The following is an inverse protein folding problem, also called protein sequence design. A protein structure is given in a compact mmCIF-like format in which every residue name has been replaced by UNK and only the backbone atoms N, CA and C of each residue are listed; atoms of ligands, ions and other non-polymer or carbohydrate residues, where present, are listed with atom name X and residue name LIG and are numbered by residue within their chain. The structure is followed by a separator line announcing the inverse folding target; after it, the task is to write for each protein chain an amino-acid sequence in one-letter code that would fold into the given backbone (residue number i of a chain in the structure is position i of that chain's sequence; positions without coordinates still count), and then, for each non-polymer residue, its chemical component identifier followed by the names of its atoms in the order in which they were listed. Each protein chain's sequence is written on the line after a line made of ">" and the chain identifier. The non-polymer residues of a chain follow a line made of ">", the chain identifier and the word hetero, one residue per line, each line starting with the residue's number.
data_IF_806644266564
#
_entry.id   IF_806644266564
#
_cell.length_a   1.000
_cell.length_b   1.000
_cell.length_c   1.000
_cell.angle_alpha   90.00
_cell.angle_beta   90.00
_cell.angle_gamma   90.00
#
_symmetry.space_group_name_H-M   'P 1'
#
loop_
_entity.id
_entity.type
_entity.pdbx_description
1 polymer ?
#
# COMPACT_ATOMS: atom_id res chain seq x y z
N UNK A 1 10.16 -11.99 22.14
CA UNK A 1 10.41 -12.14 20.91
C UNK A 1 10.87 -10.84 20.41
N UNK A 2 11.42 -10.54 19.47
CA UNK A 2 11.67 -9.18 18.80
C UNK A 2 10.73 -9.16 17.50
N UNK A 3 10.93 -7.88 17.12
CA UNK A 3 10.09 -7.27 16.23
C UNK A 3 10.76 -7.30 14.79
N UNK A 4 10.22 -7.58 13.87
CA UNK A 4 10.76 -7.17 12.49
C UNK A 4 11.58 -5.53 12.35
N UNK A 5 12.45 -5.87 11.79
CA UNK A 5 13.33 -4.33 11.93
C UNK A 5 13.96 -3.58 10.42
N UNK A 6 14.00 -2.44 10.33
CA UNK A 6 14.17 -1.81 9.21
C UNK A 6 15.67 -1.00 9.37
N UNK A 7 16.79 -1.44 8.41
CA UNK A 7 18.03 -0.55 8.66
C UNK A 7 17.90 0.72 7.63
N UNK A 8 17.24 1.89 8.33
CA UNK A 8 17.25 2.98 7.82
C UNK A 8 18.13 4.21 6.91
N UNK A 9 19.36 3.72 7.14
CA UNK A 9 20.71 3.95 6.02
C UNK A 9 20.69 2.86 4.99
N UNK A 10 19.83 1.83 4.80
CA UNK A 10 19.97 1.39 3.03
C UNK A 10 19.24 2.51 2.53
N UNK A 11 19.89 2.42 1.21
CA UNK A 11 19.28 3.54 -0.02
C UNK A 11 18.25 2.79 -0.55
N UNK A 12 17.16 1.98 -0.16
CA UNK A 12 16.03 1.71 -0.19
C UNK A 12 15.02 2.42 0.47
N UNK A 13 15.78 3.22 1.62
CA UNK A 13 14.90 4.02 2.52
C UNK A 13 15.13 5.26 2.80
N UNK A 14 15.67 5.50 1.83
CA UNK A 14 16.03 7.32 1.65
C UNK A 14 16.18 7.73 0.56
N UNK A 15 15.14 7.38 -0.28
CA UNK A 15 15.22 7.54 -1.67
C UNK A 15 13.67 8.75 -1.25
N UNK A 16 14.01 10.10 -1.59
CA UNK A 16 13.46 11.23 -2.00
C UNK A 16 12.02 11.19 -2.08
N UNK A 17 10.60 11.51 -1.59
CA UNK A 17 9.42 11.60 -2.50
C UNK A 17 9.35 12.99 -3.31
N UNK A 18 9.02 12.17 -4.32
CA UNK A 18 9.24 13.68 -5.44
C UNK A 18 8.14 14.59 -5.15
N UNK A 19 8.16 16.07 -5.50
CA UNK A 19 7.10 17.27 -5.64
C UNK A 19 5.82 16.67 -6.33
N UNK A 20 4.85 16.83 -6.03
CA UNK A 20 3.42 16.71 -6.90
C UNK A 20 2.80 17.85 -6.43
N UNK A 21 1.56 18.14 -7.32
CA UNK A 21 0.58 18.96 -7.19
C UNK A 21 -0.79 18.28 -6.52
N UNK A 22 -0.63 17.38 -6.87
CA UNK A 22 -1.82 15.81 -6.22
C UNK A 22 -1.26 15.60 -4.87
N UNK A 23 -2.24 15.25 -4.52
CA UNK A 23 -1.69 14.21 -3.38
C UNK A 23 -2.15 12.63 -3.71
N UNK A 24 -0.59 11.98 -3.83
CA UNK A 24 -0.23 10.72 -4.53
C UNK A 24 -1.14 9.42 -2.91
N UNK A 25 -1.46 8.77 -3.50
CA UNK A 25 -2.29 7.49 -2.56
C UNK A 25 -2.35 6.31 -3.26
N UNK A 26 -1.05 5.72 -2.34
CA UNK A 26 -0.37 4.58 -2.51
C UNK A 26 -0.67 3.66 -1.98
N UNK A 27 -0.89 1.76 -2.44
CA UNK A 27 -0.59 0.47 -1.60
C UNK A 27 0.34 -0.21 -2.66
N UNK A 28 0.85 -0.73 -1.50
CA UNK A 28 2.33 -1.19 -2.06
C UNK A 28 2.05 -3.09 -1.66
N UNK A 29 1.83 -3.92 -2.50
CA UNK A 29 2.28 -4.66 -2.08
C UNK A 29 2.26 -6.24 -3.45
N UNK A 30 2.03 -7.50 -3.00
CA UNK A 30 1.97 -8.65 -4.00
C UNK A 30 0.77 -9.18 -3.96
N UNK A 31 0.73 -10.26 -5.07
CA UNK A 31 -0.42 -10.45 -5.51
C UNK A 31 -1.42 -11.32 -4.77
N UNK A 32 -1.27 -11.53 -3.53
CA UNK A 32 -1.84 -12.16 -2.30
C UNK A 32 -2.97 -11.53 -1.94
N UNK A 33 -3.25 -10.48 -2.17
CA UNK A 33 -3.63 -9.43 -1.20
C UNK A 33 -5.13 -8.85 -2.08
N UNK A 34 -5.48 -9.45 -2.34
CA UNK A 34 -7.17 -9.58 -3.32
C UNK A 34 -7.86 -8.69 -2.21
N UNK A 35 -8.18 -9.92 -1.40
CA UNK A 35 -9.61 -10.08 -0.15
C UNK A 35 -9.78 -8.61 0.25
N UNK A 36 -7.66 -7.87 0.79
CA UNK A 36 -7.52 -7.09 1.35
C UNK A 36 -7.85 -5.54 0.56
N UNK A 37 -7.47 -5.64 -1.12
CA UNK A 37 -8.04 -4.32 -1.55
C UNK A 37 -9.22 -4.30 -2.32
N UNK A 38 -10.53 -5.36 -2.03
CA UNK A 38 -11.57 -5.45 -2.07
C UNK A 38 -12.33 -4.49 -1.26
N UNK A 39 -11.52 -4.21 0.23
CA UNK A 39 -12.34 -3.41 0.94
C UNK A 39 -12.13 -1.76 1.03
N UNK A 40 -11.24 -1.62 -0.42
CA UNK A 40 -10.74 -0.07 -0.86
C UNK A 40 -12.15 -0.10 -1.97
N UNK A 41 -12.71 -0.72 -2.51
CA UNK A 41 -13.57 -0.60 -3.75
C UNK A 41 -14.63 -0.09 -3.02
N UNK A 42 -15.41 -0.42 -2.52
CA UNK A 42 -16.73 1.07 -1.74
C UNK A 42 -16.17 2.26 -1.48
N UNK A 43 -14.84 2.42 -1.11
CA UNK A 43 -14.98 4.16 -0.74
C UNK A 43 -14.19 4.49 -2.14
N UNK A 44 -13.24 3.80 -3.16
CA UNK A 44 -13.13 5.11 -3.65
C UNK A 44 -14.15 4.92 -4.94
N UNK A 45 -15.48 4.65 -5.04
CA UNK A 45 -16.28 4.90 -5.89
C UNK A 45 -16.92 6.04 -5.52
N UNK A 46 -17.02 6.66 -4.01
CA UNK A 46 -17.26 7.86 -3.84
C UNK A 46 -16.57 8.90 -3.89
N UNK A 47 -15.24 8.78 -4.16
CA UNK A 47 -14.12 10.15 -4.42
C UNK A 47 -13.94 10.17 -5.72
N UNK A 48 -14.80 9.56 -6.47
CA UNK A 48 -14.56 9.98 -8.32
C UNK A 48 -14.56 11.75 -8.41
N UNK A 49 -15.01 12.42 -7.83
CA UNK A 49 -14.88 13.77 -7.88
C UNK A 49 -13.49 15.24 -7.57
N UNK A 50 -12.55 13.77 -6.90
CA UNK A 50 -10.96 14.22 -6.19
C UNK A 50 -10.18 14.12 -7.49
N UNK A 51 -10.82 13.73 -8.51
CA UNK A 51 -9.59 12.67 -9.65
C UNK A 51 -8.47 13.61 -10.05
N UNK A 52 -8.93 14.97 -9.63
CA UNK A 52 -8.35 15.97 -9.98
C UNK A 52 -7.00 16.60 -9.13
N UNK A 53 -7.23 16.08 -7.62
CA UNK A 53 -6.47 16.41 -6.39
C UNK A 53 -5.89 15.17 -6.18
N UNK A 54 -6.01 13.76 -6.44
CA UNK A 54 -5.61 12.81 -6.28
C UNK A 54 -5.53 12.07 -6.88
N UNK A 55 -4.13 11.29 -7.11
CA UNK A 55 -3.29 10.46 -7.70
C UNK A 55 -3.19 9.26 -6.81
N UNK A 56 -3.49 7.62 -7.42
CA UNK A 56 -3.72 6.69 -6.96
C UNK A 56 -2.76 5.64 -7.52
N UNK A 57 -1.60 5.31 -6.75
CA UNK A 57 -0.40 4.76 -6.88
C UNK A 57 -0.78 3.05 -6.85
N UNK A 58 -0.54 2.50 -7.12
CA UNK A 58 -0.36 0.93 -7.58
C UNK A 58 1.15 0.40 -7.44
N UNK A 59 1.78 -0.44 -5.97
CA UNK A 59 2.92 -0.58 -6.29
C UNK A 59 2.59 -2.29 -6.30
N UNK A 60 4.16 -2.74 -6.77
CA UNK A 60 4.11 -4.15 -6.86
C UNK A 60 3.60 -5.01 -8.01
N UNK A 61 3.61 -4.33 -8.84
CA UNK A 61 2.79 -4.32 -10.06
C UNK A 61 3.62 -5.80 -10.52
N UNK A 62 2.94 -6.95 -11.11
CA UNK A 62 3.95 -7.82 -11.67
C UNK A 62 2.56 -8.89 -12.52
N UNK A 63 2.76 -8.76 -13.83
CA UNK A 63 2.58 -9.75 -14.29
C UNK A 63 2.93 -11.02 -15.34
N UNK A 64 4.63 -11.09 -14.60
CA UNK A 64 4.86 -12.19 -14.75
C UNK A 64 4.37 -14.07 -14.59
N UNK A 65 4.07 -14.75 -15.19
CA UNK A 65 3.49 -15.73 -14.96
C UNK A 65 2.94 -16.78 -16.04
N UNK A 66 2.86 -18.06 -16.09
CA UNK A 66 2.29 -18.69 -16.75
C UNK A 66 1.08 -19.69 -16.55
N UNK A 67 -0.20 -19.80 -17.46
CA UNK A 67 -0.97 -20.94 -16.97
C UNK A 67 -0.79 -22.18 -18.06
N UNK A 68 -1.29 -23.31 -17.37
CA UNK A 68 -0.96 -24.38 -18.04
C UNK A 68 -2.87 -24.73 -18.55
N UNK A 69 -3.16 -24.71 -19.38
CA UNK A 69 -4.72 -25.29 -20.23
C UNK A 69 -4.53 -26.55 -20.21
N UNK A 70 -5.75 -27.22 -20.10
CA UNK A 70 -5.86 -28.92 -20.25
C UNK A 70 -6.94 -29.01 -20.91
N UNK A 71 -6.63 -29.44 -22.00
CA UNK A 71 -8.02 -29.71 -23.21
C UNK A 71 -8.99 -30.98 -22.42
N UNK A 72 -9.53 -30.57 -22.10
CA UNK A 72 -10.94 -31.27 -21.38
C UNK A 72 -11.09 -33.02 -22.53
N UNK A 73 -10.76 -32.92 -23.44
CA UNK A 73 -11.13 -33.89 -24.55
C UNK A 73 -9.96 -34.82 -24.26
N UNK A 74 -8.86 -34.19 -24.21
CA UNK A 74 -7.69 -34.94 -24.67
C UNK A 74 -6.78 -35.24 -23.82
N UNK A 75 -7.09 -34.39 -22.94
CA UNK A 75 -5.89 -34.13 -21.44
C UNK A 75 -4.98 -34.00 -21.94
N UNK A 76 -4.48 -33.31 -23.03
CA UNK A 76 -3.35 -32.72 -22.91
C UNK A 76 -3.53 -31.30 -22.47
N UNK A 77 -1.97 -31.29 -21.80
CA UNK A 77 -1.04 -30.26 -21.63
C UNK A 77 -0.49 -29.03 -21.87
N UNK A 78 -1.10 -27.69 -22.39
CA UNK A 78 -0.48 -26.46 -23.12
C UNK A 78 0.18 -25.71 -22.12
N UNK A 79 1.35 -24.85 -22.48
CA UNK A 79 1.69 -23.75 -21.38
C UNK A 79 1.86 -22.44 -22.12
N UNK A 80 1.03 -21.66 -21.68
CA UNK A 80 0.88 -20.17 -22.27
C UNK A 80 1.25 -19.05 -21.40
N UNK A 81 2.03 -18.03 -21.68
CA UNK A 81 1.95 -17.18 -20.63
C UNK A 81 0.53 -16.69 -20.08
N UNK A 82 0.59 -16.11 -19.12
CA UNK A 82 -0.54 -15.74 -18.42
C UNK A 82 -0.79 -14.12 -19.39
N UNK A 83 -2.01 -13.92 -19.63
CA UNK A 83 -2.84 -12.44 -20.47
C UNK A 83 -2.98 -11.61 -19.18
N UNK A 84 -2.65 -9.90 -19.71
CA UNK A 84 -2.74 -9.27 -18.12
C UNK A 84 -4.07 -8.91 -18.01
N UNK A 85 -5.24 -9.50 -18.53
CA UNK A 85 -6.87 -9.15 -17.99
C UNK A 85 -6.72 -10.23 -17.27
N UNK A 86 -6.21 -11.35 -17.11
CA UNK A 86 -5.96 -12.66 -16.56
C UNK A 86 -5.61 -12.34 -14.91
N UNK A 87 -4.77 -11.69 -14.96
CA UNK A 87 -4.36 -11.46 -13.62
C UNK A 87 -4.51 -11.02 -12.56
N UNK A 88 -4.46 -10.93 -11.00
CA UNK A 88 -4.74 -10.57 -9.81
C UNK A 88 -4.83 -9.09 -10.13
N UNK A 89 -4.07 -8.50 -10.83
CA UNK A 89 -3.65 -7.13 -10.74
C UNK A 89 -4.59 -6.08 -11.88
N UNK A 90 -4.86 -7.24 -12.83
CA UNK A 90 -6.36 -6.44 -13.65
C UNK A 90 -7.39 -6.13 -12.58
N UNK A 91 -7.44 -7.04 -11.52
CA UNK A 91 -8.86 -6.31 -10.71
C UNK A 91 -8.34 -5.73 -9.76
N UNK A 92 -6.98 -5.42 -9.16
CA UNK A 92 -6.69 -4.08 -8.58
C UNK A 92 -6.55 -3.35 -9.30
N UNK A 93 -6.65 -3.12 -10.25
CA UNK A 93 -6.31 -1.88 -11.40
C UNK A 93 -7.75 -1.31 -11.45
N UNK A 94 -8.81 -2.00 -11.86
CA UNK A 94 -10.56 -1.98 -11.76
C UNK A 94 -10.81 -1.02 -10.32
N UNK A 95 -10.36 -1.80 -9.20
CA UNK A 95 -10.36 -1.13 -8.24
C UNK A 95 -10.03 0.33 -7.74
N UNK A 96 -8.55 0.50 -8.15
CA UNK A 96 -8.09 1.84 -8.20
C UNK A 96 -8.53 2.98 -9.57
N UNK A 97 -8.96 2.32 -10.62
CA UNK A 97 -9.52 3.41 -11.91
C UNK A 97 -10.48 3.52 -11.28
N UNK A 98 -11.69 2.43 -10.34
CA UNK A 98 -12.81 2.45 -10.69
C UNK A 98 -13.45 2.36 -12.38
N UNK A 99 -12.64 1.73 -12.86
CA UNK A 99 -12.97 1.12 -14.48
C UNK A 99 -13.59 -0.58 -14.49
N UNK A 100 -14.54 -0.74 -14.14
CA UNK A 100 -14.29 -2.17 -14.24
C UNK A 100 -14.89 -3.01 -15.85
N UNK A 101 -14.84 -1.94 -16.74
CA UNK A 101 -15.30 -2.35 -18.36
C UNK A 101 -14.04 -2.84 -18.70
N UNK A 102 -13.34 -3.70 -19.19
CA UNK A 102 -12.44 -4.69 -19.78
C UNK A 102 -12.52 -3.93 -21.51
N UNK A 103 -12.87 -2.82 -21.82
CA UNK A 103 -13.07 -2.35 -22.82
C UNK A 103 -13.35 -1.17 -22.86
N UNK A 104 -13.14 -0.39 -21.91
CA UNK A 104 -13.05 0.98 -21.75
C UNK A 104 -11.83 1.64 -21.96
N UNK A 105 -11.27 2.28 -22.80
CA UNK A 105 -10.28 3.17 -23.15
C UNK A 105 -9.18 3.48 -21.76
N UNK A 106 -9.88 3.73 -21.22
CA UNK A 106 -9.02 3.97 -19.89
C UNK A 106 -8.22 2.67 -19.17
N UNK A 107 -8.86 1.63 -19.02
CA UNK A 107 -8.57 0.38 -19.31
C UNK A 107 -7.60 -0.24 -19.82
N UNK A 108 -7.81 0.33 -20.97
CA UNK A 108 -6.89 -0.08 -22.70
C UNK A 108 -5.75 0.14 -22.74
N UNK A 109 -5.76 1.92 -21.65
CA UNK A 109 -4.70 2.82 -21.94
C UNK A 109 -3.75 2.16 -20.82
N UNK A 110 -4.29 1.80 -19.57
CA UNK A 110 -3.59 0.84 -19.08
C UNK A 110 -3.05 -0.25 -19.14
N UNK A 111 -3.70 -1.17 -19.84
CA UNK A 111 -2.92 -2.38 -20.41
C UNK A 111 -2.15 -2.05 -21.78
N UNK A 112 -2.21 -1.02 -22.05
CA UNK A 112 -0.84 -0.63 -23.18
C UNK A 112 0.36 -0.46 -22.57
N UNK A 113 0.51 0.08 -21.58
CA UNK A 113 1.69 0.62 -20.86
C UNK A 113 2.02 -0.56 -20.26
N UNK A 114 1.50 -2.17 -19.98
CA UNK A 114 2.12 -2.98 -19.72
C UNK A 114 3.28 -3.51 -19.65
N UNK A 115 3.83 -2.85 -20.14
CA UNK A 115 5.25 -3.90 -20.63
C UNK A 115 6.32 -2.51 -20.02
N UNK A 116 6.20 -1.25 -20.03
CA UNK A 116 6.97 -0.70 -19.30
C UNK A 116 7.04 -0.65 -18.01
N UNK A 117 8.27 -0.80 -17.75
CA UNK A 117 9.00 0.20 -16.39
C UNK A 117 8.57 1.16 -16.31
N UNK A 118 7.32 1.61 -16.16
CA UNK A 118 7.11 3.25 -15.99
C UNK A 118 6.54 3.47 -14.99
N UNK A 119 6.99 4.00 -14.07
CA UNK A 119 6.77 5.26 -13.20
C UNK A 119 6.55 6.06 -14.14
N UNK A 120 5.63 6.56 -14.67
CA UNK A 120 5.81 7.65 -16.15
C UNK A 120 5.80 8.79 -15.26
N UNK A 121 5.48 9.28 -13.67
CA UNK A 121 5.35 10.37 -13.57
C UNK A 121 4.47 11.50 -13.70
N UNK A 122 3.70 10.98 -14.73
CA UNK A 122 2.58 12.06 -15.72
C UNK A 122 1.82 12.48 -13.91
N UNK A 123 2.06 13.15 -14.20
CA UNK A 123 0.99 14.44 -13.12
C UNK A 123 -0.40 14.56 -13.63
N UNK A 124 -0.73 14.22 -14.67
CA UNK A 124 -2.13 14.37 -14.90
C UNK A 124 -2.73 13.42 -15.54
N UNK A 125 -1.99 12.16 -15.29
CA UNK A 125 -2.64 10.73 -14.60
C UNK A 125 -3.22 10.62 -13.18
N UNK A 126 -4.62 10.49 -13.31
CA UNK A 126 -5.49 9.92 -11.63
C UNK A 126 -4.80 8.47 -11.24
N UNK A 127 -4.55 7.61 -12.18
CA UNK A 127 -3.64 6.48 -11.36
C UNK A 127 -1.93 5.79 -12.47
N UNK A 128 -1.00 5.46 -11.18
CA UNK A 128 0.25 5.08 -11.85
C UNK A 128 0.33 3.68 -11.64
N UNK A 129 0.49 2.93 -11.95
CA UNK A 129 0.93 1.36 -12.23
C UNK A 129 2.72 1.40 -11.49
N UNK A 130 3.04 0.73 -10.57
CA UNK A 130 4.40 0.81 -10.30
C UNK A 130 4.96 -0.78 -10.49
N UNK A 131 6.01 -1.33 -11.16
CA UNK A 131 6.58 -2.41 -11.13
C UNK A 131 6.85 -2.72 -9.93
N UNK A 132 7.29 -4.32 -9.89
CA UNK A 132 7.75 -5.04 -8.39
C UNK A 132 9.12 -4.85 -8.48
N UNK A 133 9.65 -4.33 -7.73
CA UNK A 133 11.16 -4.46 -7.47
C UNK A 133 11.70 -5.64 -6.86
N UNK A 134 12.99 -5.73 -6.72
CA UNK A 134 13.94 -6.63 -5.99
C UNK A 134 13.71 -6.03 -3.99
N UNK A 135 13.60 -7.28 -3.44
CA UNK A 135 13.47 -7.45 -2.07
C UNK A 135 14.38 -5.88 -1.44
N UNK A 136 15.83 -6.07 -1.69
CA UNK A 136 16.51 -5.04 -1.73
C UNK A 136 16.29 -3.93 -2.06
N UNK A 137 15.04 -3.27 -3.13
CA UNK A 137 14.99 -2.03 -3.34
C UNK A 137 13.47 -1.79 -3.37
N UNK A 138 12.39 -2.97 -2.86
CA UNK A 138 11.10 -2.73 -3.19
C UNK A 138 10.41 -1.47 -2.08
N UNK A 139 11.26 -0.93 -1.34
CA UNK A 139 10.61 -0.13 -0.23
C UNK A 139 10.84 1.25 -0.81
N UNK A 140 11.69 1.52 -2.08
CA UNK A 140 11.56 3.02 -3.39
C UNK A 140 10.21 3.13 -3.09
N UNK A 141 9.53 2.18 -3.54
CA UNK A 141 8.22 2.41 -3.92
C UNK A 141 7.21 3.22 -2.35
N UNK A 142 8.06 3.23 -1.78
CA UNK A 142 6.87 4.40 -0.66
C UNK A 142 7.35 6.04 -1.31
N UNK A 143 8.50 6.04 -1.88
CA UNK A 143 8.92 7.68 -2.19
C UNK A 143 7.73 8.12 -3.29
N UNK A 144 6.88 7.16 -3.93
CA UNK A 144 6.01 7.05 -5.02
C UNK A 144 4.55 7.77 -4.67
N UNK A 145 4.37 7.63 -3.22
CA UNK A 145 3.25 8.43 -2.57
C UNK A 145 3.17 9.19 -1.52
N UNK A 146 2.33 9.75 -1.28
CA UNK A 146 2.47 10.69 0.27
C UNK A 146 1.28 10.07 1.52
N UNK A 147 0.33 9.38 0.91
CA UNK A 147 -0.62 8.33 2.04
C UNK A 147 -0.22 6.97 1.84
N UNK A 148 0.02 6.35 2.41
CA UNK A 148 -0.08 5.17 2.34
C UNK A 148 -1.79 4.18 2.57
N UNK A 149 -1.70 3.16 2.36
CA UNK A 149 -3.39 2.57 2.17
C UNK A 149 -2.90 1.23 2.69
N UNK A 150 -3.26 0.46 3.97
CA UNK A 150 -2.58 -0.55 4.73
C UNK A 150 -4.14 -1.04 4.87
N UNK A 151 -4.73 -1.47 3.65
CA UNK A 151 -5.89 -2.81 4.27
C UNK A 151 -5.82 -4.06 4.24
N UNK A 152 -6.42 -4.52 5.43
CA UNK A 152 -6.01 -6.14 6.32
C UNK A 152 -7.92 -6.36 6.10
N UNK A 153 -8.19 -7.59 5.30
CA UNK A 153 -9.24 -7.97 5.99
C UNK A 153 -9.25 -8.92 7.26
N UNK A 154 -10.00 -8.88 8.10
CA UNK A 154 -10.21 -9.82 9.36
C UNK A 154 -10.58 -11.06 9.24
N UNK A 155 -9.30 -11.76 9.33
CA UNK A 155 -9.15 -13.08 9.15
C UNK A 155 -8.43 -13.73 10.25
N UNK A 156 -8.37 -14.73 10.55
CA UNK A 156 -7.33 -15.52 11.75
C UNK A 156 -5.55 -15.37 11.04
N UNK A 157 -5.71 -15.27 9.93
CA UNK A 157 -4.29 -15.13 9.09
C UNK A 157 -3.79 -13.55 9.32
N UNK A 158 -4.16 -12.81 9.16
CA UNK A 158 -4.21 -11.28 8.93
C UNK A 158 -3.85 -11.21 10.33
N UNK A 159 -4.79 -11.02 11.28
CA UNK A 159 -4.56 -10.80 12.49
C UNK A 159 -3.00 -11.41 13.16
N UNK A 160 -2.56 -12.96 13.00
CA UNK A 160 -1.28 -13.25 13.23
C UNK A 160 -0.02 -12.50 12.27
N UNK A 161 -0.18 -12.01 11.44
CA UNK A 161 0.71 -11.04 10.61
C UNK A 161 1.36 -9.95 11.41
N UNK A 162 2.94 -9.68 10.78
CA UNK A 162 3.55 -8.36 11.31
C UNK A 162 2.97 -7.28 11.14
N UNK A 163 3.79 -6.06 11.83
CA UNK A 163 2.81 -4.66 11.25
C UNK A 163 3.91 -3.99 10.43
N UNK A 164 4.74 -4.74 9.58
CA UNK A 164 6.12 -4.39 8.84
C UNK A 164 5.67 -3.26 7.78
N UNK A 165 3.95 -3.20 7.01
CA UNK A 165 3.45 -2.28 6.16
C UNK A 165 3.73 -0.70 7.01
N UNK A 166 3.24 -1.03 8.39
CA UNK A 166 3.43 0.20 9.72
C UNK A 166 4.56 0.91 9.82
N UNK A 167 5.66 -0.17 9.69
CA UNK A 167 6.48 -0.07 9.99
C UNK A 167 7.50 0.97 8.58
N UNK A 168 7.37 0.48 7.92
CA UNK A 168 7.82 0.95 6.48
C UNK A 168 7.29 2.07 5.98
N UNK A 169 5.84 3.14 6.08
CA UNK A 169 5.84 3.73 5.96
C UNK A 169 6.02 5.04 7.01
N UNK A 170 6.17 4.11 8.21
CA UNK A 170 6.46 5.55 9.36
C UNK A 170 8.15 5.86 9.15
N UNK A 171 9.02 4.57 8.54
CA UNK A 171 10.40 5.39 7.85
C UNK A 171 10.49 6.29 6.95
N UNK A 172 9.40 6.28 5.82
CA UNK A 172 9.22 6.54 4.88
C UNK A 172 8.33 7.96 5.19
N UNK A 173 7.81 8.40 6.33
CA UNK A 173 7.13 10.07 6.74
C UNK A 173 5.76 9.61 6.28
N UNK A 174 5.33 8.62 5.73
CA UNK A 174 3.95 8.82 4.76
C UNK A 174 3.07 8.47 6.13
N UNK A 175 1.70 9.39 5.46
CA UNK A 175 0.15 9.16 6.41
C UNK A 175 -0.24 7.59 6.05
N UNK A 176 -0.72 7.09 7.29
CA UNK A 176 -1.01 5.88 7.32
C UNK A 176 -2.37 5.97 6.91
N UNK A 177 -3.23 5.21 6.19
CA UNK A 177 -5.01 4.58 6.54
C UNK A 177 -4.33 3.08 6.56
N UNK A 178 -4.94 2.92 7.81
CA UNK A 178 -4.87 0.96 8.12
C UNK A 178 -6.31 0.79 8.53
N UNK A 179 -6.55 -0.82 8.14
CA UNK A 179 -7.88 -1.45 9.04
C UNK A 179 -7.25 -0.92 10.40
N UNK A 180 -8.43 -1.06 11.03
CA UNK A 180 -8.45 -1.00 12.80
C UNK A 180 -8.52 -2.92 13.13
N UNK A 181 -7.38 -3.25 12.85
CA UNK A 181 -6.93 -4.74 12.99
C UNK A 181 -5.91 -5.06 13.43
N UNK A 182 -5.38 -6.48 14.77
CA UNK A 182 -4.91 -6.95 14.99
C UNK A 182 -2.93 -6.44 15.31
N UNK A 183 -2.33 -6.43 14.69
CA UNK A 183 -0.76 -6.20 14.56
C UNK A 183 -0.77 -4.98 14.49
N UNK A 184 -1.68 -3.63 13.45
CA UNK A 184 -1.60 -2.41 13.20
C UNK A 184 -1.85 -1.68 14.32
N UNK A 185 -2.70 -2.13 15.48
CA UNK A 185 -3.11 -1.38 16.18
C UNK A 185 -2.48 -1.41 17.58
N UNK A 186 -0.49 -2.03 17.19
CA UNK A 186 -0.17 -1.87 17.95
C UNK A 186 0.75 -0.65 18.70
N UNK A 187 0.76 -0.12 17.40
CA UNK A 187 1.46 1.34 17.47
C UNK A 187 0.48 2.55 16.83
N UNK A 188 -0.17 2.21 16.08
CA UNK A 188 -1.05 3.20 15.49
C UNK A 188 -2.08 3.96 16.94
N UNK A 189 -2.10 5.04 16.47
CA UNK A 189 -3.00 5.73 17.33
C UNK A 189 -4.18 6.65 15.94
N UNK A 190 -5.40 6.49 16.44
CA UNK A 190 -6.26 6.72 15.30
C UNK A 190 -6.27 8.76 15.69
N UNK A 191 -6.22 9.25 14.34
CA UNK A 191 -5.67 10.54 14.94
C UNK A 191 -7.46 11.73 14.56
N UNK A 192 -8.36 10.96 14.80
CA UNK A 192 -10.20 11.78 14.69
C UNK A 192 -10.14 11.46 15.74
N UNK A 193 -11.07 12.07 16.77
CA UNK A 193 -12.11 11.88 17.62
C UNK A 193 -13.29 13.01 17.54
N UNK A 194 -14.35 12.13 17.54
CA UNK A 194 -15.69 13.02 17.21
C UNK A 194 -15.44 14.14 15.93
N UNK A 195 -15.04 13.54 15.21
CA UNK A 195 -14.74 13.80 13.64
C UNK A 195 -13.15 15.48 13.61
N UNK A 196 -13.00 15.76 14.71
CA UNK A 196 -11.66 16.80 15.12
C UNK A 196 -10.58 15.94 14.76
N UNK A 197 -9.40 16.59 14.55
CA UNK A 197 -8.20 15.88 14.56
C UNK A 197 -7.69 16.36 16.36
N UNK A 198 -6.94 14.87 16.22
CA UNK A 198 -6.70 14.89 17.62
C UNK A 198 -4.98 13.95 17.41
N UNK A 199 -4.13 14.19 18.46
CA UNK A 199 -2.85 13.71 18.82
C UNK A 199 -2.68 12.33 18.34
N UNK A 200 -2.13 11.70 16.90
CA UNK A 200 -2.66 10.66 16.56
C UNK A 200 -1.95 10.67 15.40
N UNK A 201 -0.93 9.27 15.22
CA UNK A 201 -0.31 8.72 14.04
C UNK A 201 -1.11 8.10 12.91
N UNK A 202 -2.28 7.91 12.84
CA UNK A 202 -2.52 7.29 11.68
C UNK A 202 -4.07 7.24 11.86
N UNK A 203 -5.01 6.83 10.49
CA UNK A 203 -6.67 7.11 10.25
C UNK A 203 -6.64 5.16 10.51
N UNK A 204 -7.54 5.07 10.94
CA UNK A 204 -7.97 3.69 11.18
C UNK A 204 -9.27 3.21 10.86
N UNK A 205 -9.31 2.42 10.03
CA UNK A 205 -10.54 2.25 8.94
C UNK A 205 -11.34 1.16 10.03
N UNK A 206 -12.25 1.18 11.12
CA UNK A 206 -13.39 -0.03 11.29
C UNK A 206 -13.87 -0.57 10.70
N UNK A 207 -13.84 -2.41 10.71
CA UNK A 207 -14.04 -3.34 9.98
C UNK A 207 -15.56 -2.96 9.22
N UNK A 208 -16.41 -2.70 10.35
CA UNK A 208 -18.21 -2.33 9.79
C UNK A 208 -18.24 -1.00 9.23
N UNK A 209 -17.23 -0.09 8.98
CA UNK A 209 -16.92 1.11 8.58
C UNK A 209 -15.67 1.34 6.95
N UNK A 210 -15.83 -0.03 6.86
CA UNK A 210 -15.17 0.08 5.04
C UNK A 210 -15.81 0.41 4.20
N UNK A 211 -16.90 0.67 3.85
CA UNK A 211 -18.29 1.08 2.96
C UNK A 211 -17.90 2.86 2.85
N UNK A 212 -17.29 3.06 3.71
CA UNK A 212 -17.31 4.72 3.85
C UNK A 212 -16.19 5.44 4.37
N UNK A 213 -15.77 4.86 5.15
CA UNK A 213 -14.54 5.70 6.29
C UNK A 213 -12.60 5.50 5.20
N UNK A 214 -12.81 4.73 4.28
CA UNK A 214 -11.53 4.78 3.46
C UNK A 214 -11.48 6.00 2.61
N UNK A 215 -12.74 6.60 1.87
CA UNK A 215 -13.09 7.33 0.78
C UNK A 215 -13.40 9.10 1.83
N UNK A 216 -13.83 8.65 3.38
CA UNK A 216 -13.66 9.55 4.34
C UNK A 216 -12.12 10.47 4.61
N UNK A 217 -11.79 9.51 4.67
CA UNK A 217 -10.14 9.74 5.36
C UNK A 217 -9.21 10.22 3.97
N UNK A 218 -9.63 9.64 2.96
CA UNK A 218 -8.31 9.63 1.75
C UNK A 218 -9.19 11.52 1.61
N UNK A 219 -10.34 11.55 1.46
CA UNK A 219 -10.70 12.88 0.94
C UNK A 219 -10.46 14.08 2.14
N UNK A 220 -10.35 13.50 3.20
CA UNK A 220 -9.72 14.77 4.53
C UNK A 220 -8.73 14.46 4.31
N UNK A 221 -7.55 14.25 4.08
CA UNK A 221 -5.86 13.84 3.63
C UNK A 221 -5.35 15.20 2.52
N UNK A 222 -6.63 14.93 1.52
CA UNK A 222 -6.85 15.61 -0.40
C UNK A 222 -7.09 16.80 0.31
N UNK A 223 -7.70 17.12 1.07
CA UNK A 223 -8.54 18.29 1.21
C UNK A 223 -7.25 19.24 2.42
N UNK A 224 -6.34 18.58 3.20
CA UNK A 224 -5.50 18.90 4.24
C UNK A 224 -3.95 18.66 3.98
N UNK A 225 -3.49 18.79 3.08
CA UNK A 225 -1.90 18.22 2.66
C UNK A 225 -0.77 18.19 3.98
N UNK A 226 -1.35 18.92 4.49
CA UNK A 226 -0.33 19.47 5.82
C UNK A 226 -0.49 18.46 6.66
N UNK A 227 -1.76 17.83 7.21
CA UNK A 227 -2.59 16.97 8.01
C UNK A 227 -1.84 15.85 7.44
N UNK A 228 -1.57 15.28 6.32
CA UNK A 228 -0.95 13.89 5.92
C UNK A 228 1.02 13.97 5.73
N UNK A 229 1.20 15.41 5.96
CA UNK A 229 2.66 15.26 6.48
C UNK A 229 2.82 15.24 8.06
N UNK A 230 1.95 15.79 8.41
CA UNK A 230 2.31 15.34 10.42
C UNK A 230 1.80 14.48 10.49
N UNK A 231 1.22 13.66 10.15
CA UNK A 231 0.88 11.83 9.99
C UNK A 231 2.05 11.26 10.41
N UNK A 232 2.69 11.47 9.00
CA UNK A 232 3.66 10.56 8.80
C UNK A 232 4.78 11.17 9.22
N UNK A 233 5.58 12.10 9.89
CA UNK A 233 6.49 12.58 11.45
C UNK A 233 6.01 12.02 12.18
N UNK A 234 4.57 12.27 12.97
CA UNK A 234 4.24 11.23 13.93
C UNK A 234 4.57 9.74 14.49
N UNK A 235 4.03 9.41 13.00
CA UNK A 235 4.07 8.05 12.48
C UNK A 235 5.83 7.52 13.09
N UNK A 236 6.46 8.58 12.26
CA UNK A 236 7.90 8.13 12.20
C UNK A 236 8.06 8.16 13.44
N UNK A 237 8.12 9.49 14.37
CA UNK A 237 8.51 8.89 15.44
C UNK A 237 8.16 8.02 16.44
N UNK A 238 7.21 7.18 16.46
CA UNK A 238 6.66 6.44 16.88
C UNK A 238 7.40 5.01 16.49
N UNK A 239 8.08 4.79 15.11
CA UNK A 239 8.80 3.34 14.61
C UNK A 239 10.14 3.56 15.00
N UNK A 240 10.72 4.83 14.69
CA UNK A 240 12.32 5.36 13.96
C UNK A 240 13.14 4.17 15.15
N UNK A 241 13.03 4.56 16.30
CA UNK A 241 13.65 4.30 17.64
C UNK A 241 13.49 2.36 17.90
N UNK A 242 12.37 2.26 17.74
CA UNK A 242 11.43 0.66 18.30
C UNK A 242 11.96 -0.24 17.34
N UNK A 243 12.05 0.16 15.57
CA UNK A 243 12.49 -1.08 14.84
C UNK A 243 13.58 -0.37 14.32
N UNK A 244 14.31 0.05 14.61
CA UNK A 244 16.15 0.65 13.87
C UNK A 244 16.30 -0.59 14.60
N UNK A 245 17.09 -1.31 12.89
CA UNK A 245 17.96 -2.77 13.31
C UNK A 245 19.00 -2.52 13.86
N UNK A 246 19.71 -1.02 14.16
CA UNK A 246 20.89 -1.48 15.02
C UNK A 246 20.39 -0.94 16.21
N UNK A 247 19.67 -0.43 16.81
CA UNK A 247 19.37 -0.73 18.34
C UNK A 247 18.66 -1.72 18.69
N UNK A 248 17.85 -2.74 17.69
CA UNK A 248 17.17 -4.02 18.15
C UNK A 248 18.38 -4.89 18.14
N UNK A 249 19.20 -4.98 17.14
CA UNK A 249 19.91 -5.97 16.77
C UNK A 249 21.10 -5.58 18.36
N UNK A 250 21.44 -4.26 19.20
CA UNK A 250 22.48 -4.33 20.29
C UNK A 250 21.39 -4.91 21.44
N UNK A 251 19.65 -4.49 21.16
CA UNK A 251 19.22 -5.08 22.85
C UNK A 251 18.99 -6.98 22.34
N UNK A 252 19.14 -7.44 21.43
CA UNK A 252 18.99 -8.70 20.97
C UNK A 252 20.20 -9.57 21.35
N UNK A 253 21.16 -8.91 21.00
CA UNK A 253 22.78 -9.46 21.46
C UNK A 253 22.80 -9.50 23.40
N UNK A 254 22.57 -7.90 23.71
CA UNK A 254 22.39 -8.16 25.42
C UNK A 254 21.74 -9.00 25.98
N UNK A 255 20.41 -9.01 24.85
CA UNK A 255 19.71 -10.81 25.67
C UNK A 255 20.66 -12.06 25.94
N UNK A 256 20.65 -11.87 24.25
CA UNK A 256 21.64 -13.35 24.37
C UNK A 256 22.71 -13.53 24.98
N UNK A 257 23.78 -12.57 25.32
CA UNK A 257 24.72 -12.69 26.59
C UNK A 257 23.82 -12.40 28.20
N UNK A 258 22.76 -12.48 28.29
CA UNK A 258 22.44 -12.36 29.59
C UNK A 258 21.60 -13.98 30.10
N UNK A 259 21.90 -14.73 28.65
CA UNK A 259 20.99 -16.15 29.30
C UNK A 259 21.80 -17.37 28.92
N UNK A 260 23.47 -16.68 28.73
CA UNK A 260 25.14 -17.43 28.76
C UNK A 260 25.71 -17.29 29.88
#
# INVERSE_FOLDING_TARGET
>A
VFPNTINPNESQFTEPTPESDRVRVGWLGGSSHLHDIQLLDQGFSKIKSLKDKVQYVLCGFDTRGTVTEINAQTGEQTKRNILPHETVWAQYEKIFTQDYSIVSDEYKKHLVNYNQDIYTGDLDESYVRVWTKPVTSYAKNYSKFDVSLSPIKNTMFNRMKSQLKVIEAGFYKKALIASDLGPYTIDLKHCLKNGEFVDGNAMLVDENRNHSDWAKFIEKLVKNPNLAKDMGERLYETVKDKYDLNIVTKTRAEFYKSIV
#
